data_IF_351486358078
#
_entry.id   IF_351486358078
#
_cell.length_a   1.000
_cell.length_b   1.000
_cell.length_c   1.000
_cell.angle_alpha   90.00
_cell.angle_beta   90.00
_cell.angle_gamma   90.00
#
_symmetry.space_group_name_H-M   'P 1'
#
loop_
_entity.id
_entity.type
_entity.pdbx_description
1 polymer ?
#
# COMPACT_ATOMS: atom_id res chain seq x y z
N UNK A 1 -2.96 -36.28 14.51
CA UNK A 1 -2.86 -35.47 14.61
C UNK A 1 -2.81 -34.65 13.15
N UNK A 2 -3.83 -34.01 12.02
CA UNK A 2 -3.63 -33.48 10.88
C UNK A 2 -2.80 -31.47 10.82
N UNK A 3 -1.63 -32.11 10.61
CA UNK A 3 -1.14 -30.81 10.78
C UNK A 3 -2.07 -29.86 9.52
N UNK A 4 -2.70 -28.68 10.72
CA UNK A 4 -3.11 -27.58 9.85
C UNK A 4 -2.06 -27.06 8.57
N UNK A 5 -2.14 -27.95 7.28
CA UNK A 5 -1.46 -26.85 6.23
C UNK A 5 -1.77 -25.38 6.01
N UNK A 6 -1.15 -24.58 7.11
CA UNK A 6 -1.64 -22.89 6.81
C UNK A 6 -1.10 -22.74 5.59
N UNK A 7 -2.02 -21.96 4.85
CA UNK A 7 -2.33 -21.86 3.54
C UNK A 7 -1.41 -20.77 3.41
N UNK A 8 -0.50 -20.61 2.89
CA UNK A 8 0.47 -19.62 3.00
C UNK A 8 -0.75 -18.37 2.02
N UNK A 9 -0.05 -16.95 3.04
CA UNK A 9 -1.37 -15.98 3.16
C UNK A 9 -1.34 -15.72 1.00
N UNK A 10 -2.57 -15.25 0.61
CA UNK A 10 -2.43 -15.21 -0.84
C UNK A 10 -2.45 -13.67 -0.90
N UNK A 11 -1.68 -12.84 -2.04
CA UNK A 11 -1.83 -11.87 -2.07
C UNK A 11 -3.29 -11.23 -2.89
N UNK A 12 -3.86 -10.04 -2.06
CA UNK A 12 -5.10 -9.37 -2.25
C UNK A 12 -4.94 -8.66 -3.31
N UNK A 13 -5.70 -7.78 -3.75
CA UNK A 13 -5.66 -6.84 -4.78
C UNK A 13 -7.09 -6.42 -5.29
N UNK A 14 -7.77 -5.45 -4.75
CA UNK A 14 -9.09 -5.19 -4.52
C UNK A 14 -9.34 -3.93 -4.94
N UNK A 15 -10.47 -3.30 -5.13
CA UNK A 15 -11.11 -2.23 -5.36
C UNK A 15 -10.64 -0.98 -6.82
N UNK A 16 -10.30 -2.07 -7.64
CA UNK A 16 -10.01 -1.80 -9.08
C UNK A 16 -11.19 -0.88 -9.97
N UNK A 17 -12.32 -1.20 -9.43
CA UNK A 17 -13.71 -0.57 -10.00
C UNK A 17 -13.93 0.54 -9.22
N UNK A 18 -13.44 0.71 -8.19
CA UNK A 18 -13.59 2.09 -7.23
C UNK A 18 -12.54 2.96 -7.88
N UNK A 19 -11.27 2.38 -8.18
CA UNK A 19 -10.05 3.24 -8.45
C UNK A 19 -10.93 3.79 -10.20
N UNK A 20 -11.62 3.37 -11.07
CA UNK A 20 -11.63 3.79 -12.16
C UNK A 20 -12.98 4.39 -12.04
N UNK A 21 -13.37 4.60 -11.34
CA UNK A 21 -14.69 5.15 -11.10
C UNK A 21 -14.64 6.34 -10.62
N UNK A 22 -13.48 6.47 -9.61
CA UNK A 22 -12.76 7.56 -9.48
C UNK A 22 -12.46 8.63 -9.98
N UNK A 23 -11.27 7.94 -10.77
CA UNK A 23 -10.72 8.30 -11.90
C UNK A 23 -11.66 9.36 -12.96
N UNK A 24 -12.58 8.58 -13.33
CA UNK A 24 -13.30 8.56 -14.43
C UNK A 24 -14.01 10.35 -13.99
N UNK A 25 -14.61 10.32 -12.79
CA UNK A 25 -14.83 12.34 -12.17
C UNK A 25 -14.08 13.13 -12.05
N UNK A 26 -12.75 12.78 -12.23
CA UNK A 26 -11.61 14.00 -12.05
C UNK A 26 -11.81 14.71 -13.02
N UNK A 27 -12.30 14.32 -14.37
CA UNK A 27 -12.00 15.67 -15.10
C UNK A 27 -10.65 15.88 -15.69
N UNK A 28 -9.73 14.90 -15.89
CA UNK A 28 -7.88 15.47 -15.87
C UNK A 28 -7.52 15.85 -14.93
N UNK A 29 -7.74 15.94 -13.95
CA UNK A 29 -7.02 16.52 -12.43
C UNK A 29 -5.94 15.29 -12.62
N UNK A 30 -4.65 15.83 -11.93
CA UNK A 30 -3.27 15.40 -11.60
C UNK A 30 -2.72 15.44 -10.66
N UNK A 31 -2.77 14.26 -9.66
CA UNK A 31 -1.25 14.36 -8.75
C UNK A 31 -1.06 13.07 -8.62
N UNK A 32 0.07 12.97 -7.78
CA UNK A 32 0.58 12.22 -7.53
C UNK A 32 0.05 10.47 -7.10
N UNK A 33 -1.10 10.96 -6.37
CA UNK A 33 -2.49 9.56 -5.68
C UNK A 33 -3.07 9.05 -7.08
N UNK A 34 -2.90 10.01 -7.90
CA UNK A 34 -3.96 9.51 -9.35
C UNK A 34 -3.16 9.32 -9.87
N UNK A 35 -2.00 9.16 -10.10
CA UNK A 35 -0.79 8.30 -10.93
C UNK A 35 -0.43 6.93 -10.40
N UNK A 36 -0.46 7.10 -9.22
CA UNK A 36 -0.30 5.98 -8.45
C UNK A 36 -1.76 4.85 -8.61
N UNK A 37 -2.83 5.46 -8.67
CA UNK A 37 -4.26 4.95 -8.59
C UNK A 37 -4.32 4.22 -10.66
N UNK A 38 -3.20 5.04 -11.27
CA UNK A 38 -3.94 4.83 -12.74
C UNK A 38 -2.59 3.42 -12.66
N UNK A 39 -1.28 3.22 -12.02
CA UNK A 39 -0.77 2.38 -12.07
C UNK A 39 -1.30 1.39 -11.49
N UNK A 40 -2.25 1.15 -10.48
CA UNK A 40 -2.50 0.07 -9.76
C UNK A 40 -3.69 -0.50 -10.66
N UNK A 41 -4.36 0.31 -11.45
CA UNK A 41 -5.46 -0.07 -12.63
C UNK A 41 -4.89 -0.67 -13.42
N UNK A 42 -3.70 -0.23 -14.22
CA UNK A 42 -3.10 -1.22 -15.45
C UNK A 42 -1.94 -2.52 -14.82
N UNK A 43 -2.10 -2.40 -13.73
CA UNK A 43 -1.55 -3.57 -12.89
C UNK A 43 0.20 -2.92 -12.93
N UNK A 44 0.32 -2.28 -13.48
CA UNK A 44 2.29 -1.88 -13.05
C UNK A 44 2.45 -1.80 -11.75
N UNK A 45 1.61 -1.25 -10.71
CA UNK A 45 1.96 -1.21 -9.41
C UNK A 45 2.23 -2.61 -8.71
N UNK A 46 1.13 -3.33 -9.12
CA UNK A 46 1.06 -5.27 -9.12
C UNK A 46 1.96 -5.46 -9.22
N UNK A 47 2.56 -5.36 -10.60
CA UNK A 47 4.13 -5.96 -11.20
C UNK A 47 5.56 -5.34 -10.17
N UNK A 48 5.51 -3.91 -9.92
CA UNK A 48 6.63 -3.64 -9.17
C UNK A 48 6.48 -3.59 -8.05
N UNK A 49 5.65 -4.02 -6.90
CA UNK A 49 5.70 -4.56 -5.76
C UNK A 49 5.76 -6.21 -5.95
N UNK A 50 5.55 -6.91 -6.91
CA UNK A 50 6.07 -8.51 -7.31
C UNK A 50 7.81 -8.86 -7.02
N UNK A 51 8.04 -7.38 -7.61
CA UNK A 51 9.81 -7.41 -7.91
C UNK A 51 10.76 -7.71 -6.88
N UNK A 52 9.65 -7.28 -5.51
CA UNK A 52 10.76 -7.80 -4.30
C UNK A 52 9.74 -8.70 -3.39
N UNK A 53 10.90 -9.19 -2.04
CA UNK A 53 10.60 -11.04 -1.43
C UNK A 53 9.43 -10.39 -0.21
N UNK A 54 8.54 -10.26 -0.68
CA UNK A 54 7.19 -10.05 0.12
C UNK A 54 6.46 -11.12 0.65
N UNK A 55 6.31 -11.63 1.68
CA UNK A 55 5.10 -13.41 2.15
C UNK A 55 3.65 -12.45 1.47
N UNK A 56 3.72 -11.54 1.92
CA UNK A 56 2.34 -10.91 1.51
C UNK A 56 2.01 -9.36 1.09
N UNK A 57 1.45 -9.19 -0.24
CA UNK A 57 1.15 -8.38 -1.25
C UNK A 57 -0.49 -7.96 -0.50
N UNK A 58 -0.79 -6.94 -0.19
CA UNK A 58 -2.06 -6.42 -0.50
C UNK A 58 -2.35 -5.18 -0.65
N UNK A 59 -3.37 -4.88 -1.87
CA UNK A 59 -3.54 -3.92 -1.79
C UNK A 59 -4.89 -3.42 -2.14
N UNK A 60 -5.58 -2.59 -1.33
CA UNK A 60 -7.37 -1.88 -1.17
C UNK A 60 -7.61 -0.86 -1.97
N UNK A 61 -8.58 -0.30 -2.23
CA UNK A 61 -8.81 0.72 -2.42
C UNK A 61 -9.89 1.10 -2.03
N UNK A 62 -10.23 2.25 -0.76
CA UNK A 62 -11.56 2.20 0.09
C UNK A 62 -11.40 3.92 -0.14
N UNK A 63 -12.93 4.03 0.05
CA UNK A 63 -13.76 5.13 0.19
C UNK A 63 -13.35 6.19 1.53
N UNK A 64 -12.83 7.38 1.01
CA UNK A 64 -12.97 8.03 2.35
C UNK A 64 -13.76 9.27 2.49
N UNK A 65 -14.27 9.70 3.20
CA UNK A 65 -15.25 10.53 3.29
C UNK A 65 -15.18 12.03 2.09
N UNK A 66 -16.14 12.76 2.51
CA UNK A 66 -16.33 13.96 1.00
C UNK A 66 -15.98 13.58 -0.70
N UNK A 67 -16.37 12.06 -0.47
CA UNK A 67 -15.76 11.39 -2.23
C UNK A 67 -14.82 11.27 -2.28
N UNK A 68 -13.25 11.40 -1.30
CA UNK A 68 -11.79 11.31 -1.51
C UNK A 68 -11.51 9.31 -1.44
N UNK A 69 -10.81 8.90 -2.48
CA UNK A 69 -10.52 7.58 -2.01
C UNK A 69 -8.63 7.43 -1.42
N UNK A 70 -7.98 6.12 -0.54
CA UNK A 70 -7.06 5.99 -0.64
C UNK A 70 -7.12 4.64 -1.50
N UNK A 71 -5.37 4.64 -1.64
CA UNK A 71 -4.98 3.84 -2.18
C UNK A 71 -3.87 3.09 -0.20
N UNK A 72 -4.32 2.42 -0.22
CA UNK A 72 -3.57 1.35 0.87
C UNK A 72 -2.67 0.09 -0.08
N UNK A 73 -1.65 -0.17 0.68
CA UNK A 73 -0.84 -0.61 0.32
C UNK A 73 -0.31 -1.74 1.67
N UNK A 74 -0.68 -2.81 1.61
CA UNK A 74 0.01 -3.59 2.74
C UNK A 74 1.06 -4.23 2.59
N UNK A 75 2.27 -4.27 3.17
CA UNK A 75 3.09 -5.58 2.82
C UNK A 75 3.44 -5.92 4.28
N UNK A 76 4.20 -7.46 3.93
CA UNK A 76 4.54 -8.33 4.95
C UNK A 76 6.00 -9.41 4.35
N UNK A 77 6.93 -9.04 5.32
CA UNK A 77 7.97 -9.92 5.47
C UNK A 77 8.46 -10.12 6.75
N UNK A 78 8.58 -11.43 6.89
CA UNK A 78 8.38 -12.45 8.05
C UNK A 78 7.15 -12.06 9.12
N UNK A 79 7.83 -11.63 10.26
CA UNK A 79 6.72 -10.82 11.35
C UNK A 79 6.50 -9.74 11.47
N UNK A 80 7.28 -8.74 10.52
CA UNK A 80 7.49 -7.52 10.23
C UNK A 80 6.43 -6.83 8.72
N UNK A 81 5.42 -5.98 9.45
CA UNK A 81 4.39 -5.61 8.27
C UNK A 81 4.44 -4.09 8.27
N UNK A 82 4.35 -3.45 6.82
CA UNK A 82 4.75 -2.12 6.69
C UNK A 82 3.26 -1.71 5.96
N UNK A 83 2.46 -0.75 6.73
CA UNK A 83 1.24 -0.06 5.96
C UNK A 83 1.92 1.16 5.19
N UNK A 84 1.28 1.06 3.41
CA UNK A 84 1.10 2.14 2.41
C UNK A 84 -0.05 2.99 2.75
N UNK A 85 0.03 4.14 3.16
CA UNK A 85 -1.44 5.15 2.48
C UNK A 85 -1.46 6.06 2.08
N UNK A 86 -1.93 5.74 0.89
CA UNK A 86 -1.48 6.95 -0.48
C UNK A 86 -2.98 7.81 -0.34
N UNK A 87 -3.05 9.23 0.08
CA UNK A 87 -4.19 10.28 -0.10
C UNK A 87 -3.87 11.17 -0.96
N UNK A 88 -5.20 11.91 -0.91
CA UNK A 88 -4.88 12.86 -2.48
C UNK A 88 -3.74 13.88 -2.18
N UNK A 89 -3.10 14.21 -1.17
CA UNK A 89 -2.34 15.63 -0.58
C UNK A 89 -1.13 14.84 0.14
N UNK A 90 -1.04 13.77 0.26
CA UNK A 90 0.08 13.23 1.42
C UNK A 90 0.20 11.50 1.33
N UNK A 91 1.29 10.87 1.78
CA UNK A 91 1.30 9.86 1.95
C UNK A 91 1.51 9.37 3.49
N UNK A 92 1.14 8.50 3.97
CA UNK A 92 1.53 8.01 5.41
C UNK A 92 2.15 6.68 5.17
N UNK A 93 3.22 5.98 5.69
CA UNK A 93 3.71 4.72 6.38
C UNK A 93 3.90 4.49 7.17
N UNK A 94 4.15 3.26 7.88
CA UNK A 94 4.52 2.55 9.00
C UNK A 94 5.02 1.07 8.94
N UNK A 95 5.86 0.89 10.05
CA UNK A 95 6.77 -0.18 10.22
C UNK A 95 5.90 -0.77 11.87
N UNK A 96 5.09 -2.36 11.54
CA UNK A 96 4.95 -2.75 13.04
C UNK A 96 5.37 -4.58 12.69
N UNK A 97 5.31 -4.84 14.00
CA UNK A 97 5.48 -6.14 13.88
C UNK A 97 4.07 -7.14 14.50
N UNK A 98 4.17 -7.97 13.84
CA UNK A 98 3.09 -9.14 14.42
C UNK A 98 2.75 -8.87 15.65
N UNK A 99 1.72 -8.60 15.99
CA UNK A 99 1.55 -8.99 17.57
C UNK A 99 1.09 -7.64 18.32
N UNK A 100 1.59 -6.56 18.07
CA UNK A 100 1.86 -4.93 18.30
C UNK A 100 0.57 -4.11 18.88
N UNK A 101 0.74 -3.67 19.42
CA UNK A 101 -0.96 -3.44 20.02
C UNK A 101 -1.22 -2.26 19.37
N UNK A 102 -2.62 -1.67 19.06
CA UNK A 102 -3.09 -0.61 18.15
C UNK A 102 -2.28 0.70 18.49
N UNK A 103 -2.01 1.51 19.90
CA UNK A 103 -0.89 2.52 19.86
C UNK A 103 0.67 2.32 19.28
N UNK A 104 1.25 1.46 19.55
CA UNK A 104 2.43 1.44 18.83
C UNK A 104 2.39 1.37 17.03
N UNK A 105 1.04 1.06 16.53
CA UNK A 105 0.80 1.27 15.60
C UNK A 105 0.75 3.05 14.83
N UNK A 106 -0.33 3.13 15.61
CA UNK A 106 -0.61 4.74 15.41
C UNK A 106 1.12 6.00 15.48
N UNK A 107 1.54 5.29 16.99
CA UNK A 107 2.89 5.84 16.87
C UNK A 107 3.78 5.63 15.93
N UNK A 108 3.77 4.68 15.23
CA UNK A 108 4.93 4.68 14.29
C UNK A 108 4.50 5.80 12.94
N UNK A 109 3.16 5.34 12.57
CA UNK A 109 2.81 6.11 11.17
C UNK A 109 3.33 7.81 11.53
N UNK A 110 4.55 7.64 10.53
CA UNK A 110 4.91 8.70 9.33
C UNK A 110 4.51 9.44 8.33
N UNK A 111 4.11 10.46 8.21
CA UNK A 111 3.62 10.96 7.59
C UNK A 111 4.02 12.47 6.29
N UNK A 112 4.09 12.10 4.96
CA UNK A 112 5.27 12.90 4.30
C UNK A 112 4.19 13.80 2.95
N UNK A 113 4.92 14.83 2.82
CA UNK A 113 4.12 15.17 1.51
C UNK A 113 4.51 14.73 0.08
N UNK A 114 3.87 14.86 -0.62
CA UNK A 114 4.11 14.30 -2.46
C UNK A 114 5.71 14.86 -3.06
N UNK A 115 6.17 15.90 -2.00
CA UNK A 115 7.52 16.36 -2.77
C UNK A 115 8.48 15.66 -2.72
N UNK A 116 8.99 15.24 -4.49
CA UNK A 116 9.79 14.34 -4.81
C UNK A 116 9.40 12.95 -4.58
N UNK A 117 8.40 12.89 -4.73
CA UNK A 117 7.45 11.35 -4.58
C UNK A 117 8.38 10.17 -5.29
N UNK A 118 9.17 9.30 -5.41
CA UNK A 118 9.13 8.25 -6.00
C UNK A 118 8.85 7.00 -5.76
N UNK A 119 7.92 6.01 -5.80
CA UNK A 119 7.74 5.20 -5.62
C UNK A 119 8.73 3.82 -5.55
N UNK A 120 9.27 4.05 -6.38
CA UNK A 120 10.60 2.73 -6.63
C UNK A 120 11.86 3.23 -5.61
N UNK A 121 11.51 4.45 -5.36
CA UNK A 121 13.15 4.77 -4.27
C UNK A 121 12.37 4.18 -2.93
N UNK A 122 11.22 4.74 -2.70
CA UNK A 122 10.23 4.29 -1.40
C UNK A 122 10.40 2.91 -1.54
N UNK A 123 9.77 2.02 -1.95
CA UNK A 123 9.90 0.82 -1.79
C UNK A 123 11.42 -0.07 -2.13
N UNK A 124 12.66 0.57 -2.53
CA UNK A 124 13.55 0.00 -2.23
C UNK A 124 14.49 0.34 -0.67
N UNK A 125 13.97 1.77 -0.54
CA UNK A 125 14.21 1.88 1.57
C UNK A 125 13.53 1.12 2.09
N UNK A 126 11.95 1.02 1.92
CA UNK A 126 11.27 -0.11 2.75
C UNK A 126 12.51 -1.74 2.64
N UNK A 127 12.76 -1.98 1.53
CA UNK A 127 13.70 -3.25 1.42
C UNK A 127 14.72 -3.67 1.94
N UNK A 128 15.52 -2.32 2.26
CA UNK A 128 17.00 -2.16 2.48
C UNK A 128 16.52 -2.36 4.18
N UNK A 129 15.58 -1.92 4.87
CA UNK A 129 14.97 -2.00 6.00
C UNK A 129 14.86 -3.39 6.83
N UNK A 130 14.75 -4.48 5.94
CA UNK A 130 14.64 -5.81 6.22
C UNK A 130 15.59 -7.00 5.40
N UNK A 131 16.42 -6.64 4.99
CA UNK A 131 17.78 -7.12 4.02
C UNK A 131 18.58 -7.54 6.03
N UNK A 132 18.28 -6.90 6.72
CA UNK A 132 19.37 -6.73 8.14
C UNK A 132 18.82 -7.59 8.90
#
# INVERSE_FOLDING_TARGET
>A
MELLKNKLPKNVFSGKRKAKKYLSALNGQNNKQIDLLRLYISGALEESLKKYEFDLIEVFVDKLGNKKIDLQVNLRFQNKNIGLDFFSDYYEFCFYLAGCNLEDVENSIVKYEYNDFDLDALLKEIESKFRH
#
